data_IF_354605829145
#
_entry.id   IF_354605829145
#
_cell.length_a   1.000
_cell.length_b   1.000
_cell.length_c   1.000
_cell.angle_alpha   90.00
_cell.angle_beta   90.00
_cell.angle_gamma   90.00
#
_symmetry.space_group_name_H-M   'P 1'
#
loop_
_entity.id
_entity.type
_entity.pdbx_description
1 polymer ?
#
# COMPACT_ATOMS: atom_id res chain seq x y z
N UNK A 1 -20.02 -4.41 -24.68
CA UNK A 1 -20.16 -2.91 -24.14
C UNK A 1 -19.31 -1.98 -23.87
N UNK A 2 -18.30 -2.33 -23.65
CA UNK A 2 -17.30 -1.34 -24.22
C UNK A 2 -16.81 -1.08 -25.26
N UNK A 3 -17.69 -0.51 -25.88
CA UNK A 3 -16.84 0.29 -27.07
C UNK A 3 -15.84 0.40 -26.97
N UNK A 4 -15.00 0.61 -25.45
CA UNK A 4 -14.01 1.36 -24.74
C UNK A 4 -12.93 0.30 -24.91
N UNK A 5 -13.01 -0.73 -26.23
CA UNK A 5 -12.26 -1.34 -26.54
C UNK A 5 -10.47 -0.74 -26.53
N UNK A 6 -11.01 0.46 -27.02
CA UNK A 6 -9.11 0.76 -27.33
C UNK A 6 -8.82 1.36 -26.18
N UNK A 7 -9.52 1.55 -24.76
CA UNK A 7 -8.86 1.61 -23.37
C UNK A 7 -8.62 0.41 -22.46
N UNK A 8 -9.28 -0.48 -23.06
CA UNK A 8 -9.03 -2.33 -22.27
C UNK A 8 -7.43 -3.00 -22.83
N UNK A 9 -7.16 -2.00 -24.18
CA UNK A 9 -6.00 -3.10 -24.70
C UNK A 9 -4.72 -1.77 -24.08
N UNK A 10 -5.23 -0.97 -23.21
CA UNK A 10 -3.91 0.02 -22.32
C UNK A 10 -3.95 -0.97 -20.62
N UNK A 11 -4.74 -1.97 -20.35
CA UNK A 11 -5.11 -2.26 -19.47
C UNK A 11 -3.86 -2.81 -18.83
N UNK A 12 -2.19 -3.24 -19.65
CA UNK A 12 -0.98 -3.44 -18.87
C UNK A 12 -0.26 -2.67 -18.43
N UNK A 13 -0.36 -1.24 -19.64
CA UNK A 13 0.04 0.07 -18.97
C UNK A 13 -0.23 0.73 -18.12
N UNK A 14 -1.97 0.87 -17.76
CA UNK A 14 -2.47 1.37 -17.07
C UNK A 14 -1.77 0.69 -15.61
N UNK A 15 -2.00 -0.80 -15.34
CA UNK A 15 -1.58 -1.48 -14.03
C UNK A 15 0.12 -0.71 -13.69
N UNK A 16 0.85 -0.66 -14.83
CA UNK A 16 1.76 -0.32 -14.82
C UNK A 16 2.20 0.79 -14.26
N UNK A 17 1.67 2.23 -14.42
CA UNK A 17 1.15 3.39 -13.90
C UNK A 17 0.75 3.17 -12.72
N UNK A 18 -0.39 2.46 -12.28
CA UNK A 18 -0.88 1.97 -11.12
C UNK A 18 0.36 2.02 -10.12
N UNK A 19 0.59 0.70 -10.10
CA UNK A 19 2.17 0.31 -10.00
C UNK A 19 3.68 1.51 -9.38
N UNK A 20 3.49 1.93 -9.68
CA UNK A 20 4.51 3.02 -10.33
C UNK A 20 4.09 4.15 -9.31
N UNK A 21 2.80 4.23 -9.28
CA UNK A 21 2.07 5.12 -7.81
C UNK A 21 2.02 5.02 -6.66
N UNK A 22 1.54 3.72 -6.80
CA UNK A 22 1.42 3.29 -5.05
C UNK A 22 2.70 2.63 -4.55
N UNK A 23 3.54 1.83 -5.56
CA UNK A 23 4.71 1.41 -5.06
C UNK A 23 5.29 2.81 -4.14
N UNK A 24 5.92 4.07 -5.16
CA UNK A 24 6.28 5.11 -4.73
C UNK A 24 5.62 5.55 -3.78
N UNK A 25 4.67 5.91 -3.73
CA UNK A 25 4.19 5.88 -2.52
C UNK A 25 3.92 5.06 -1.15
N UNK A 26 3.84 4.03 -0.86
CA UNK A 26 4.00 3.23 0.07
C UNK A 26 5.77 3.39 0.57
N UNK A 27 6.91 3.53 -0.83
CA UNK A 27 8.42 3.42 0.00
C UNK A 27 8.55 4.76 0.73
N UNK A 28 8.13 6.29 -0.20
CA UNK A 28 7.96 7.37 0.62
C UNK A 28 7.78 7.23 1.99
N UNK A 29 6.73 6.52 2.09
CA UNK A 29 5.68 6.51 3.82
C UNK A 29 6.61 5.27 4.51
N UNK A 30 7.28 4.17 3.86
CA UNK A 30 7.78 3.08 4.45
C UNK A 30 9.44 3.37 5.23
N UNK A 31 10.37 4.40 4.41
CA UNK A 31 11.63 4.84 4.19
C UNK A 31 11.75 5.60 5.64
N UNK A 32 11.06 6.42 5.85
CA UNK A 32 11.23 7.10 7.17
C UNK A 32 11.31 5.62 8.82
N UNK A 33 10.28 4.84 8.41
CA UNK A 33 10.26 4.16 9.49
C UNK A 33 11.09 2.90 9.46
N UNK A 34 11.55 2.31 8.48
CA UNK A 34 12.60 1.74 7.78
C UNK A 34 14.16 2.32 8.66
N UNK A 35 14.32 4.05 8.11
CA UNK A 35 15.43 4.22 8.66
C UNK A 35 15.39 4.25 10.26
N UNK A 36 14.18 4.19 10.78
CA UNK A 36 14.17 5.07 12.51
C UNK A 36 13.39 3.75 13.04
N UNK A 37 13.64 2.58 13.17
CA UNK A 37 13.05 1.61 14.08
C UNK A 37 12.79 2.01 15.03
N UNK A 38 13.78 2.51 15.72
CA UNK A 38 13.74 2.97 17.13
C UNK A 38 12.39 3.56 17.69
N UNK A 39 12.56 4.57 16.64
CA UNK A 39 11.36 6.10 17.03
C UNK A 39 10.01 5.29 16.50
N UNK A 40 10.23 4.45 14.74
CA UNK A 40 8.83 3.83 14.89
C UNK A 40 8.02 3.53 15.81
N UNK A 41 9.04 2.64 16.73
CA UNK A 41 8.11 1.29 17.90
C UNK A 41 7.73 2.25 18.55
N UNK A 42 8.25 3.87 19.58
CA UNK A 42 7.68 4.69 19.94
C UNK A 42 6.27 5.27 19.75
N UNK A 43 6.59 5.75 18.40
CA UNK A 43 5.41 6.16 17.76
C UNK A 43 4.32 5.21 17.64
N UNK A 44 4.56 3.88 17.57
CA UNK A 44 3.27 3.07 17.52
C UNK A 44 2.83 2.87 18.97
N UNK A 45 3.84 2.72 20.03
CA UNK A 45 3.67 2.02 21.10
C UNK A 45 2.73 3.47 21.53
N UNK A 46 2.82 4.70 21.17
CA UNK A 46 2.18 5.84 21.50
C UNK A 46 0.47 6.06 20.94
N UNK A 47 0.32 5.45 19.65
CA UNK A 47 -0.98 4.98 19.44
C UNK A 47 -1.63 4.29 19.74
N UNK A 48 -1.29 3.36 21.25
CA UNK A 48 -2.13 2.07 21.29
C UNK A 48 -1.49 0.83 20.91
N UNK A 49 -0.82 0.49 19.61
CA UNK A 49 -0.09 -0.72 19.38
C UNK A 49 0.61 -1.11 19.97
N UNK A 50 0.56 -1.88 21.15
CA UNK A 50 1.90 -2.46 22.00
C UNK A 50 1.97 -3.46 21.78
N UNK A 51 3.13 -4.76 21.72
CA UNK A 51 4.28 -3.39 21.69
C UNK A 51 4.49 -2.96 20.24
N UNK A 52 5.02 -1.58 20.25
CA UNK A 52 5.39 -0.86 19.35
C UNK A 52 6.26 -1.53 18.76
N UNK A 53 7.25 -2.06 18.70
CA UNK A 53 8.60 -2.48 18.12
C UNK A 53 7.68 -3.96 16.90
N UNK A 54 6.67 -4.13 17.81
CA UNK A 54 6.33 -5.93 16.63
C UNK A 54 5.69 -5.20 16.02
N UNK A 55 4.08 -3.94 16.14
CA UNK A 55 3.62 -3.24 15.11
C UNK A 55 4.38 -2.91 13.75
N UNK A 56 5.27 -1.48 14.43
CA UNK A 56 5.81 -0.95 14.41
C UNK A 56 7.01 -1.25 12.96
N UNK A 57 7.39 -2.54 13.16
CA UNK A 57 8.60 -3.08 12.40
C UNK A 57 7.54 -3.69 11.05
N UNK A 58 6.43 -4.18 11.53
CA UNK A 58 5.62 -4.99 10.02
C UNK A 58 5.09 -4.33 9.42
N UNK A 59 4.80 -2.83 10.06
CA UNK A 59 4.30 -1.97 9.41
C UNK A 59 5.29 -1.37 8.28
N UNK A 60 6.63 -0.87 9.01
CA UNK A 60 7.74 -0.89 8.14
C UNK A 60 7.95 -1.45 6.68
N UNK A 61 7.84 -2.76 7.12
CA UNK A 61 8.27 -3.90 5.99
C UNK A 61 7.44 -3.79 5.04
N UNK A 62 6.67 -3.76 5.67
CA UNK A 62 4.79 -3.85 4.51
C UNK A 62 5.11 -2.60 3.63
N UNK A 63 4.97 -0.96 4.29
CA UNK A 63 5.33 -0.37 3.38
C UNK A 63 6.48 -0.21 2.33
N UNK A 64 7.34 -0.29 3.07
CA UNK A 64 8.86 -0.14 1.80
C UNK A 64 9.52 -1.48 0.80
N UNK A 65 9.57 -2.54 2.01
CA UNK A 65 9.64 -4.09 0.92
C UNK A 65 8.38 -4.20 -0.01
N UNK A 66 7.59 -4.01 0.32
CA UNK A 66 5.88 -4.08 0.01
C UNK A 66 5.89 -3.16 -1.39
N UNK A 67 5.98 -2.18 -1.06
CA UNK A 67 6.40 -0.76 -2.25
C UNK A 67 7.44 -1.06 -2.79
N UNK A 68 8.24 -1.95 -3.04
CA UNK A 68 9.46 -2.44 -4.19
C UNK A 68 8.86 -3.33 -4.68
N UNK A 69 8.21 -4.72 -3.98
CA UNK A 69 7.53 -5.69 -4.20
C UNK A 69 6.52 -5.11 -5.55
N UNK A 70 5.67 -4.16 -5.26
CA UNK A 70 4.69 -3.69 -6.05
C UNK A 70 5.32 -2.52 -7.11
N UNK A 71 6.21 -1.86 -6.89
CA UNK A 71 7.11 -1.33 -8.05
C UNK A 71 7.40 -2.47 -8.93
N UNK A 72 7.69 -3.14 -8.91
CA UNK A 72 8.45 -4.10 -9.59
C UNK A 72 7.93 -4.86 -10.39
N UNK A 73 6.36 -5.44 -9.60
CA UNK A 73 5.95 -5.89 -10.08
C UNK A 73 5.84 -7.64 -9.52
N UNK A 74 6.36 -8.00 -8.38
CA UNK A 74 6.83 -8.81 -7.99
C UNK A 74 6.27 -9.39 -6.69
N UNK A 75 5.75 -10.51 -6.58
CA UNK A 75 4.35 -11.19 -5.77
C UNK A 75 3.62 -10.00 -5.13
N UNK A 76 2.88 -9.20 -6.25
CA UNK A 76 2.31 -8.39 -6.12
C UNK A 76 1.14 -8.55 -5.66
N UNK A 77 0.13 -9.61 -5.26
CA UNK A 77 -0.38 -10.00 -4.23
C UNK A 77 -0.61 -9.94 -2.58
N UNK A 78 0.82 -10.14 -2.56
CA UNK A 78 1.19 -10.31 -0.87
C UNK A 78 1.36 -8.81 -0.14
N UNK A 79 1.86 -8.08 -1.19
CA UNK A 79 1.95 -7.05 -0.58
C UNK A 79 0.42 -5.83 -0.52
N UNK A 80 -0.30 -6.20 -1.82
CA UNK A 80 -1.28 -5.34 -1.69
C UNK A 80 -2.59 -5.72 -0.85
N UNK A 81 -2.38 -7.14 -0.18
CA UNK A 81 -3.07 -7.54 0.67
C UNK A 81 -2.80 -6.75 1.77
N UNK A 82 -1.65 -6.84 2.47
CA UNK A 82 -0.90 -6.45 3.51
C UNK A 82 -1.23 -4.79 3.54
N UNK A 83 -0.96 -4.16 2.58
CA UNK A 83 -0.53 -2.71 2.29
C UNK A 83 -2.81 -2.23 2.86
N UNK A 84 -3.53 -3.00 2.22
CA UNK A 84 -4.69 -2.81 1.79
C UNK A 84 -5.09 -3.08 3.24
N UNK A 85 -5.37 -4.14 4.29
CA UNK A 85 -5.18 -4.04 4.96
C UNK A 85 -5.14 -3.12 6.63
N UNK A 86 -3.79 -2.84 6.14
CA UNK A 86 -3.18 -2.03 7.09
C UNK A 86 -3.76 -0.64 6.81
N UNK A 87 -3.88 0.07 5.36
CA UNK A 87 -5.23 1.33 5.26
C UNK A 87 -6.62 0.76 5.71
N UNK A 88 -7.05 -0.51 5.64
CA UNK A 88 -8.56 -0.02 5.95
C UNK A 88 -8.29 0.19 7.69
N UNK A 89 -7.25 -0.65 8.77
CA UNK A 89 -7.31 -0.35 9.92
C UNK A 89 -6.84 1.12 10.34
N UNK A 90 -5.53 1.73 9.20
CA UNK A 90 -5.46 3.13 9.90
C UNK A 90 -6.76 4.17 9.75
N UNK A 91 -7.47 3.97 8.70
CA UNK A 91 -8.90 4.40 8.50
C UNK A 91 -9.88 4.51 9.65
N UNK A 92 -9.99 3.09 9.78
CA UNK A 92 -11.21 2.71 11.09
C UNK A 92 -10.03 3.79 12.46
N UNK A 93 -9.23 3.48 12.73
CA UNK A 93 -8.58 4.00 13.96
C UNK A 93 -8.95 5.19 13.80
N UNK A 94 -8.45 5.99 12.81
CA UNK A 94 -8.44 7.17 12.58
C UNK A 94 -10.20 8.16 12.72
N UNK A 95 -11.11 7.17 12.52
CA UNK A 95 -12.62 7.58 12.12
C UNK A 95 -12.84 7.51 13.79
N UNK A 96 -12.62 6.58 14.28
CA UNK A 96 -13.05 6.28 16.16
C UNK A 96 -12.16 6.23 16.78
N UNK A 97 -10.69 7.02 16.95
CA UNK A 97 -9.75 7.14 17.86
C UNK A 97 -9.25 8.85 17.85
N UNK A 98 -9.55 8.92 16.74
CA UNK A 98 -9.00 10.37 16.62
C UNK A 98 -9.62 11.23 16.53
N UNK A 99 -9.28 12.87 16.37
CA UNK A 99 -10.39 13.63 16.06
C UNK A 99 -10.24 14.18 14.50
N UNK A 100 -9.54 13.23 13.85
CA UNK A 100 -9.01 13.58 12.51
C UNK A 100 -9.95 14.07 11.31
N UNK A 101 -10.12 14.61 10.22
CA UNK A 101 -11.21 15.16 9.71
C UNK A 101 -11.36 14.15 8.30
N UNK A 102 -11.91 14.39 7.62
CA UNK A 102 -12.02 13.38 6.35
C UNK A 102 -11.09 13.06 5.70
N UNK A 103 -10.38 14.59 5.34
CA UNK A 103 -9.07 14.70 4.32
C UNK A 103 -7.96 13.77 5.07
N UNK A 104 -7.84 13.55 6.33
CA UNK A 104 -6.68 12.41 6.99
C UNK A 104 -7.52 11.41 6.04
N UNK A 105 -8.23 10.66 6.63
CA UNK A 105 -8.61 9.18 6.39
C UNK A 105 -8.99 8.65 4.98
N UNK A 106 -9.65 9.94 4.54
CA UNK A 106 -10.23 9.51 3.29
C UNK A 106 -8.90 8.60 2.15
N UNK A 107 -7.58 9.39 2.43
CA UNK A 107 -6.51 9.21 1.77
C UNK A 107 -6.11 7.55 1.73
N UNK A 108 -6.72 7.29 3.46
CA UNK A 108 -6.18 5.81 3.37
C UNK A 108 -7.15 5.01 2.86
N UNK A 109 -8.64 5.26 2.11
CA UNK A 109 -9.48 4.53 1.68
C UNK A 109 -8.52 4.89 -0.05
N UNK A 110 -8.40 5.69 0.05
CA UNK A 110 -8.09 5.60 -1.27
C UNK A 110 -6.82 4.94 -2.14
N UNK A 111 -5.71 4.97 -0.82
CA UNK A 111 -4.82 3.74 -1.43
C UNK A 111 -5.71 2.36 -1.28
N UNK A 112 -6.34 2.32 0.04
CA UNK A 112 -7.10 0.75 -0.30
C UNK A 112 -7.58 0.45 -1.49
N UNK A 113 -8.51 1.11 -1.90
CA UNK A 113 -9.03 1.12 -3.56
C UNK A 113 -8.14 0.69 -4.80
N UNK A 114 -6.61 1.41 -4.40
CA UNK A 114 -5.47 0.86 -5.55
C UNK A 114 -4.90 -0.43 -5.09
N UNK A 115 -4.95 -0.94 -3.84
CA UNK A 115 -4.46 -2.32 -3.53
C UNK A 115 -5.45 -3.23 -3.77
N UNK A 116 -7.21 -3.05 -3.77
CA UNK A 116 -7.98 -3.75 -4.44
C UNK A 116 -7.74 -3.87 -5.83
N UNK A 117 -7.52 -3.25 -6.88
CA UNK A 117 -7.64 -2.93 -8.09
C UNK A 117 -6.17 -3.98 -8.08
N UNK A 118 -5.16 -3.90 -7.70
CA UNK A 118 -3.92 -4.31 -7.93
C UNK A 118 -4.04 -5.97 -7.72
N UNK A 119 -5.02 -6.27 -6.49
CA UNK A 119 -5.06 -7.76 -6.10
C UNK A 119 -6.14 -8.32 -7.08
N UNK A 120 -7.39 -7.78 -7.77
CA UNK A 120 -8.20 -8.32 -8.42
C UNK A 120 -7.29 -8.25 -9.94
N UNK A 121 -6.69 -7.51 -10.54
CA UNK A 121 -6.08 -7.47 -11.80
C UNK A 121 -4.45 -8.32 -11.80
N UNK A 122 -3.93 -8.05 -10.74
CA UNK A 122 -2.92 -8.37 -10.60
C UNK A 122 -1.60 -7.39 -11.16
N UNK A 123 -0.65 -7.65 -11.03
CA UNK A 123 0.61 -6.31 -11.63
C UNK A 123 0.39 -6.23 -12.93
N UNK A 124 0.31 -6.92 -14.29
CA UNK A 124 0.15 -6.57 -15.31
C UNK A 124 1.13 -7.38 -16.16
N UNK A 125 1.30 -7.42 -17.34
CA UNK A 125 2.25 -7.56 -18.28
C UNK A 125 3.90 -7.06 -18.09
N UNK A 126 3.19 -5.93 -17.64
CA UNK A 126 4.80 -5.37 -17.54
C UNK A 126 5.23 -5.44 -16.24
N UNK A 127 5.78 -6.40 -15.73
CA UNK A 127 5.74 -7.11 -14.08
C UNK A 127 7.33 -8.33 -14.81
N UNK A 128 7.93 -8.12 -13.18
CA UNK A 128 8.76 -8.77 -12.94
C UNK A 128 8.30 -10.24 -13.21
N UNK A 129 7.30 -10.60 -12.48
CA UNK A 129 6.52 -11.74 -12.04
C UNK A 129 6.17 -12.73 -13.61
N UNK A 130 5.97 -11.74 -14.53
CA UNK A 130 5.36 -12.34 -15.59
C UNK A 130 6.86 -12.48 -16.85
N UNK A 131 8.09 -11.99 -16.19
CA UNK A 131 9.57 -12.64 -16.73
C UNK A 131 9.88 -14.29 -16.22
N UNK A 132 9.38 -14.36 -15.52
CA UNK A 132 9.56 -15.95 -14.59
C UNK A 132 8.29 -16.83 -13.99
#
# INVERSE_FOLDING_TARGET
MFDLIPLASFTHTILLLVRIIAGSVMIYYGWPKIRDLRQNAKDFAGMGFKPGWLHGSIVAAVEFLGGLGILLGFLTWIPAAAFGFEMLLGAIWKITKTDKLFTDWSYDLLLLALMLVLLAFGPGAYAINALI
#
